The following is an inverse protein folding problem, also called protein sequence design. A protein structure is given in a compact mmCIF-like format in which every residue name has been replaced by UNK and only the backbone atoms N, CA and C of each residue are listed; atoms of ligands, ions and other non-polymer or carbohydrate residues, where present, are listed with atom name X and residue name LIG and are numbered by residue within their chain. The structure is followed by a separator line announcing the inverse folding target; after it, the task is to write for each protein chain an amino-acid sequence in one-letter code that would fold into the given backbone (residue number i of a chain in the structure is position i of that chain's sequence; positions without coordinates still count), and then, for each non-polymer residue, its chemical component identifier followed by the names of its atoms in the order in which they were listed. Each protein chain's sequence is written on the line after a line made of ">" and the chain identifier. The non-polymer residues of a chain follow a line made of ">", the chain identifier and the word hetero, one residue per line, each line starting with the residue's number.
data_IF_672764823999
#
_entry.id   IF_672764823999
#
_cell.length_a   1.000
_cell.length_b   1.000
_cell.length_c   1.000
_cell.angle_alpha   90.00
_cell.angle_beta   90.00
_cell.angle_gamma   90.00
#
_symmetry.space_group_name_H-M   'P 1'
#
loop_
_entity.id
_entity.type
_entity.pdbx_description
1 polymer ?
#
# COMPACT_ATOMS: atom_id res chain seq x y z
N UNK A 1 -42.77 -20.72 6.85
CA UNK A 1 -43.29 -19.51 6.17
C UNK A 1 -42.08 -18.69 6.79
N UNK A 2 -41.01 -18.64 5.14
CA UNK A 2 -39.71 -18.45 4.85
C UNK A 2 -39.38 -16.89 5.36
N UNK A 3 -39.46 -16.31 6.54
CA UNK A 3 -38.45 -15.21 6.56
C UNK A 3 -38.14 -14.68 5.52
N UNK A 4 -38.25 -13.35 4.95
CA UNK A 4 -37.07 -13.17 3.63
C UNK A 4 -36.01 -12.33 4.31
N UNK A 5 -34.84 -12.97 3.73
CA UNK A 5 -33.72 -12.62 4.57
C UNK A 5 -33.67 -10.71 3.59
N UNK A 6 -33.60 -10.24 4.75
CA UNK A 6 -33.06 -8.34 4.86
C UNK A 6 -32.67 -8.74 3.40
N UNK A 7 -32.55 -7.91 2.63
CA UNK A 7 -31.35 -7.94 1.22
C UNK A 7 -30.40 -7.50 1.31
N UNK A 8 -29.45 -8.25 1.57
CA UNK A 8 -27.99 -7.73 1.89
C UNK A 8 -27.36 -6.90 0.51
N UNK A 9 -27.89 -6.35 -0.29
CA UNK A 9 -27.83 -5.77 -1.79
C UNK A 9 -28.42 -4.43 -1.30
N UNK A 10 -27.72 -3.35 -1.82
CA UNK A 10 -28.27 -2.17 -1.31
C UNK A 10 -28.37 -1.81 -3.19
N UNK A 11 -29.39 -1.13 -3.71
CA UNK A 11 -29.34 -0.86 -5.06
C UNK A 11 -28.49 0.61 -5.65
N UNK A 12 -28.39 1.25 -4.62
CA UNK A 12 -27.55 2.59 -4.39
C UNK A 12 -26.26 2.55 -4.79
N UNK A 13 -25.67 1.23 -5.44
CA UNK A 13 -23.94 0.74 -5.14
C UNK A 13 -23.91 -0.16 -6.38
N UNK A 14 -22.92 0.35 -7.34
CA UNK A 14 -22.81 -0.62 -8.23
C UNK A 14 -22.32 -2.36 -8.16
N UNK A 15 -21.54 -2.02 -7.14
CA UNK A 15 -21.15 -3.96 -6.43
C UNK A 15 -22.45 -4.66 -6.50
N UNK A 16 -23.71 -4.05 -5.27
CA UNK A 16 -24.73 -4.54 -5.19
C UNK A 16 -25.43 -4.89 -6.46
N UNK A 17 -25.95 -4.13 -7.39
CA UNK A 17 -26.12 -4.26 -8.73
C UNK A 17 -25.73 -5.25 -9.22
N UNK A 18 -24.28 -5.71 -9.79
CA UNK A 18 -23.68 -6.24 -10.59
C UNK A 18 -23.77 -7.97 -9.78
N UNK A 19 -23.48 -7.56 -8.62
CA UNK A 19 -23.79 -8.96 -7.69
C UNK A 19 -25.00 -9.52 -7.65
N UNK A 20 -26.23 -9.09 -7.41
CA UNK A 20 -27.75 -9.42 -6.96
C UNK A 20 -27.69 -10.71 -8.01
N UNK A 21 -27.89 -10.35 -9.23
CA UNK A 21 -28.61 -11.52 -9.85
C UNK A 21 -27.60 -13.00 -9.27
N UNK A 22 -26.12 -12.66 -9.46
CA UNK A 22 -25.70 -13.88 -8.72
C UNK A 22 -25.68 -14.42 -7.67
N UNK A 23 -26.28 -13.80 -6.90
CA UNK A 23 -25.80 -14.18 -5.19
C UNK A 23 -28.26 -14.59 -5.17
N UNK A 24 -29.16 -14.54 -6.14
CA UNK A 24 -30.28 -15.11 -6.07
C UNK A 24 -31.06 -15.85 -6.60
N UNK A 25 -31.20 -16.90 -5.99
CA UNK A 25 -31.98 -18.33 -6.57
C UNK A 25 -30.72 -19.15 -5.97
N UNK A 26 -29.83 -18.98 -5.09
CA UNK A 26 -29.06 -20.14 -4.71
C UNK A 26 -29.17 -20.88 -4.16
N UNK A 27 -28.85 -22.43 -4.10
CA UNK A 27 -28.82 -23.49 -3.17
C UNK A 27 -28.98 -23.21 -1.94
N UNK A 28 -29.28 -23.94 -0.20
CA UNK A 28 -29.49 -23.49 0.46
C UNK A 28 -27.91 -23.78 1.01
N UNK A 29 -27.01 -24.17 0.78
CA UNK A 29 -25.56 -24.11 0.93
C UNK A 29 -25.15 -23.06 0.36
N UNK A 30 -25.26 -22.53 -0.21
CA UNK A 30 -24.36 -21.37 -0.80
C UNK A 30 -25.41 -19.87 -0.19
N UNK A 31 -26.64 -20.15 -0.21
CA UNK A 31 -27.43 -19.08 0.84
C UNK A 31 -26.61 -19.20 1.94
N UNK A 32 -26.59 -19.84 2.68
CA UNK A 32 -26.05 -20.19 3.70
C UNK A 32 -24.56 -19.64 4.03
N UNK A 33 -23.60 -19.58 2.60
CA UNK A 33 -22.56 -19.21 3.05
C UNK A 33 -22.93 -17.99 2.87
N UNK A 34 -23.27 -17.14 2.04
CA UNK A 34 -23.81 -15.56 1.66
C UNK A 34 -24.40 -14.94 2.74
N UNK A 35 -25.40 -15.27 3.81
CA UNK A 35 -25.56 -15.12 4.92
C UNK A 35 -24.23 -15.15 5.77
N UNK A 36 -23.65 -16.41 6.14
CA UNK A 36 -22.54 -16.27 6.85
C UNK A 36 -21.16 -15.23 6.30
N UNK A 37 -20.92 -15.29 5.18
CA UNK A 37 -20.33 -13.82 4.54
C UNK A 37 -21.07 -12.51 5.42
N UNK A 38 -22.21 -12.05 4.91
CA UNK A 38 -22.51 -11.15 5.67
C UNK A 38 -22.58 -10.45 7.11
N UNK A 39 -21.79 -11.30 8.04
CA UNK A 39 -22.37 -11.43 9.34
C UNK A 39 -21.01 -10.60 9.89
N UNK A 40 -19.50 -9.85 8.56
CA UNK A 40 -18.30 -9.48 9.28
C UNK A 40 -18.40 -8.02 10.55
N UNK A 41 -19.28 -7.96 10.09
CA UNK A 41 -19.59 -6.06 11.04
C UNK A 41 -19.76 -6.30 12.58
N UNK A 42 -19.84 -7.51 12.80
CA UNK A 42 -19.97 -8.23 14.73
C UNK A 42 -18.28 -8.13 15.23
N UNK A 43 -17.74 -8.49 13.89
CA UNK A 43 -16.43 -8.11 14.88
C UNK A 43 -15.19 -7.68 13.80
N UNK A 44 -15.58 -7.24 12.65
CA UNK A 44 -14.19 -6.50 11.58
C UNK A 44 -14.68 -5.19 12.24
N UNK A 45 -13.41 -4.32 12.15
CA UNK A 45 -12.98 -2.99 12.98
C UNK A 45 -11.75 -2.79 12.56
N UNK A 46 -11.65 -1.81 13.09
CA UNK A 46 -10.16 -0.64 13.21
C UNK A 46 -8.98 -1.95 13.85
N UNK A 47 -9.61 -2.75 14.21
CA UNK A 47 -8.36 -3.69 14.87
C UNK A 47 -7.97 -5.32 14.01
N UNK A 48 -8.62 -5.05 13.16
CA UNK A 48 -8.49 -5.96 11.47
C UNK A 48 -8.32 -7.33 12.60
N UNK A 49 -9.23 -7.93 13.42
CA UNK A 49 -9.24 -9.67 13.55
C UNK A 49 -10.16 -10.24 13.30
N UNK A 50 -10.01 -10.83 12.79
CA UNK A 50 -10.78 -11.83 12.22
C UNK A 50 -11.68 -12.84 13.48
N UNK A 51 -13.04 -13.29 13.91
CA UNK A 51 -13.08 -13.76 14.50
C UNK A 51 -13.25 -15.46 14.28
N UNK A 52 -12.42 -16.26 15.04
CA UNK A 52 -11.84 -17.60 14.46
C UNK A 52 -12.54 -18.86 15.18
N UNK A 53 -14.37 -18.60 15.03
CA UNK A 53 -15.16 -19.55 14.69
C UNK A 53 -15.99 -18.87 13.70
N UNK A 54 -16.09 -17.67 13.22
CA UNK A 54 -16.55 -17.28 11.76
C UNK A 54 -15.38 -17.34 10.63
N UNK A 55 -13.70 -17.67 10.78
CA UNK A 55 -13.27 -18.52 9.91
C UNK A 55 -13.36 -19.62 9.41
N UNK A 56 -13.27 -20.52 10.87
CA UNK A 56 -13.53 -21.74 10.84
C UNK A 56 -15.22 -22.56 9.88
N UNK A 57 -15.74 -21.54 10.21
CA UNK A 57 -17.44 -21.78 9.54
C UNK A 57 -17.37 -21.55 8.21
N UNK A 58 -16.99 -20.37 7.95
CA UNK A 58 -16.84 -19.60 6.36
C UNK A 58 -15.71 -20.92 5.59
N UNK A 59 -14.44 -21.17 6.42
CA UNK A 59 -13.60 -22.41 5.35
C UNK A 59 -14.35 -23.65 4.85
N UNK A 60 -15.42 -24.05 5.95
CA UNK A 60 -16.18 -25.50 5.68
C UNK A 60 -17.51 -25.03 4.48
N UNK A 61 -17.91 -23.80 4.48
CA UNK A 61 -18.95 -23.44 3.88
C UNK A 61 -18.32 -23.06 2.21
N UNK A 62 -17.03 -22.86 2.24
CA UNK A 62 -15.86 -23.15 1.00
C UNK A 62 -16.05 -24.40 0.12
N UNK A 63 -16.47 -25.13 0.66
CA UNK A 63 -16.13 -26.40 0.54
C UNK A 63 -17.14 -26.66 -0.78
N UNK A 64 -18.66 -26.07 -0.15
CA UNK A 64 -19.87 -26.42 -1.14
C UNK A 64 -19.35 -26.20 -2.61
N UNK A 65 -20.02 -26.52 -3.79
CA UNK A 65 -19.97 -26.62 -5.11
C UNK A 65 -20.65 -25.52 -5.38
N UNK A 66 -19.57 -24.48 -6.15
CA UNK A 66 -19.93 -22.81 -6.93
C UNK A 66 -19.34 -22.30 -5.79
N UNK A 67 -19.11 -22.56 -4.61
CA UNK A 67 -18.42 -21.32 -3.66
C UNK A 67 -17.45 -20.89 -3.83
N UNK A 68 -16.56 -21.57 -4.52
CA UNK A 68 -15.04 -20.71 -5.20
C UNK A 68 -15.54 -19.50 -6.37
N UNK A 69 -16.30 -20.00 -7.16
CA UNK A 69 -16.83 -18.83 -7.99
C UNK A 69 -18.04 -17.96 -7.93
N UNK A 70 -18.31 -17.92 -6.30
CA UNK A 70 -19.39 -16.90 -5.95
C UNK A 70 -18.08 -16.00 -5.53
N UNK A 71 -17.79 -16.60 -4.49
CA UNK A 71 -16.18 -15.79 -3.93
C UNK A 71 -15.27 -14.65 -5.49
N UNK A 72 -14.47 -15.30 -5.79
CA UNK A 72 -14.15 -14.95 -7.02
C UNK A 72 -14.85 -14.00 -7.84
N UNK A 73 -16.27 -14.48 -8.23
CA UNK A 73 -17.10 -13.19 -8.88
C UNK A 73 -17.38 -11.91 -8.07
N UNK A 74 -17.61 -11.99 -6.65
CA UNK A 74 -17.38 -10.96 -5.93
C UNK A 74 -16.71 -9.87 -5.73
N UNK A 75 -15.47 -10.42 -5.75
CA UNK A 75 -14.07 -10.05 -5.87
C UNK A 75 -14.10 -9.21 -6.86
N UNK A 76 -13.93 -10.02 -8.12
CA UNK A 76 -13.93 -9.53 -9.13
C UNK A 76 -14.90 -8.10 -9.55
N UNK A 77 -15.84 -8.68 -8.78
CA UNK A 77 -16.84 -7.36 -8.87
C UNK A 77 -16.78 -6.12 -8.15
N UNK A 78 -15.80 -5.98 -7.33
CA UNK A 78 -15.34 -5.11 -6.21
C UNK A 78 -14.00 -4.58 -7.04
N UNK A 79 -13.19 -5.52 -7.78
CA UNK A 79 -12.13 -4.64 -8.64
C UNK A 79 -12.90 -4.01 -9.81
N UNK A 80 -13.71 -4.22 -10.77
CA UNK A 80 -14.17 -3.15 -11.06
C UNK A 80 -14.51 -1.92 -11.04
N UNK A 81 -14.65 -0.67 -12.06
CA UNK A 81 -14.98 0.48 -11.47
C UNK A 81 -16.47 0.52 -10.98
N UNK A 82 -16.53 1.62 -10.55
CA UNK A 82 -17.92 1.82 -9.62
C UNK A 82 -17.92 1.34 -8.71
N UNK A 83 -18.27 -0.08 -8.39
CA UNK A 83 -18.18 -0.75 -6.78
C UNK A 83 -19.07 0.49 -6.04
N UNK A 84 -18.33 0.79 -4.49
CA UNK A 84 -18.80 1.70 -3.80
C UNK A 84 -18.81 2.97 -3.90
N UNK A 85 -17.72 3.34 -4.83
CA UNK A 85 -17.42 4.47 -5.47
C UNK A 85 -17.88 5.41 -6.67
N UNK A 86 -18.93 4.53 -7.14
CA UNK A 86 -19.74 5.08 -8.14
C UNK A 86 -20.63 5.78 -7.52
N UNK A 87 -21.18 5.79 -6.20
CA UNK A 87 -22.25 6.66 -5.83
C UNK A 87 -22.27 8.19 -5.98
N UNK A 88 -23.59 8.72 -6.31
CA UNK A 88 -23.27 9.96 -6.35
C UNK A 88 -24.23 10.94 -5.39
N UNK A 89 -24.82 9.52 -4.73
CA UNK A 89 -26.37 10.59 -3.77
C UNK A 89 -25.27 10.25 -2.41
N UNK A 90 -25.11 11.91 -1.12
CA UNK A 90 -24.06 11.46 -0.54
C UNK A 90 -24.83 10.95 0.64
N UNK A 91 -26.44 10.56 0.81
CA UNK A 91 -27.19 9.87 2.05
C UNK A 91 -26.19 7.96 1.51
N UNK A 92 -26.76 7.61 0.17
CA UNK A 92 -26.05 6.74 0.32
C UNK A 92 -24.71 6.56 0.24
N UNK A 93 -23.58 7.20 -0.17
CA UNK A 93 -22.12 7.54 0.34
C UNK A 93 -21.79 7.32 2.22
N UNK A 94 -22.82 8.03 3.03
CA UNK A 94 -22.26 8.12 4.16
C UNK A 94 -22.79 6.96 4.90
N UNK A 95 -24.15 6.13 4.03
CA UNK A 95 -24.23 5.00 4.56
C UNK A 95 -23.27 3.91 4.34
N UNK A 96 -22.92 3.50 3.53
CA UNK A 96 -22.04 2.65 2.53
C UNK A 96 -20.47 2.75 3.28
N UNK A 97 -19.92 4.15 3.26
CA UNK A 97 -18.61 4.33 3.03
C UNK A 97 -18.60 5.47 4.32
N UNK A 98 -19.83 5.66 5.10
CA UNK A 98 -19.27 6.76 6.56
C UNK A 98 -18.87 5.75 7.12
N UNK A 99 -18.79 6.34 8.29
CA UNK A 99 -18.04 5.88 9.94
C UNK A 99 -19.80 5.29 11.08
N UNK A 100 -20.78 5.50 9.90
CA UNK A 100 -21.81 4.67 10.77
C UNK A 100 -21.67 3.47 11.08
N UNK A 101 -22.14 3.36 12.13
CA UNK A 101 -22.42 1.70 12.79
C UNK A 101 -23.81 1.33 12.88
N UNK A 102 -23.61 -0.41 12.49
CA UNK A 102 -23.05 -0.99 12.03
C UNK A 102 -23.05 -0.40 10.84
N UNK A 103 -22.16 -0.88 9.72
CA UNK A 103 -22.01 -0.72 8.62
C UNK A 103 -23.01 -1.49 7.60
N UNK A 104 -23.35 -1.24 6.12
CA UNK A 104 -24.47 -1.73 5.65
C UNK A 104 -23.96 -3.05 5.60
N UNK A 105 -25.24 -3.85 5.33
CA UNK A 105 -24.87 -5.16 4.74
C UNK A 105 -24.51 -5.43 3.67
N UNK A 106 -24.35 -4.97 2.34
CA UNK A 106 -23.48 -5.02 1.15
C UNK A 106 -22.61 -4.81 1.75
N UNK A 107 -21.84 -3.95 2.38
CA UNK A 107 -20.51 -3.47 2.85
C UNK A 107 -19.75 -4.89 3.68
N UNK A 108 -20.78 -5.41 4.59
CA UNK A 108 -20.24 -6.60 5.60
C UNK A 108 -20.22 -8.02 4.62
N UNK A 109 -21.30 -7.87 3.56
CA UNK A 109 -21.21 -9.17 2.73
C UNK A 109 -19.50 -9.16 1.60
N UNK A 110 -18.99 -7.97 0.95
CA UNK A 110 -18.51 -7.49 0.74
C UNK A 110 -16.83 -7.65 1.25
N UNK A 111 -16.81 -7.37 2.55
CA UNK A 111 -15.82 -7.44 3.30
C UNK A 111 -15.53 -9.06 3.68
N UNK A 112 -16.40 -9.80 4.02
CA UNK A 112 -16.63 -11.07 3.90
C UNK A 112 -16.25 -12.26 2.86
N UNK A 113 -16.94 -11.49 1.55
CA UNK A 113 -16.14 -12.91 0.65
C UNK A 113 -14.57 -11.87 0.23
N UNK A 114 -14.00 -11.04 0.48
CA UNK A 114 -12.84 -10.52 0.79
C UNK A 114 -12.16 -11.35 1.63
N UNK A 115 -12.57 -11.60 2.63
CA UNK A 115 -12.03 -12.38 3.90
C UNK A 115 -11.75 -13.70 3.13
N UNK A 116 -12.89 -14.22 2.52
CA UNK A 116 -13.57 -15.61 2.22
C UNK A 116 -12.03 -15.70 0.83
N UNK A 117 -11.76 -15.36 0.09
CA UNK A 117 -11.14 -15.71 -0.90
C UNK A 117 -9.62 -15.90 -0.84
N UNK A 118 -9.32 -14.89 0.49
CA UNK A 118 -7.68 -15.63 0.98
C UNK A 118 -7.87 -17.39 1.59
N UNK A 119 -8.90 -18.14 1.57
CA UNK A 119 -8.94 -19.25 1.43
C UNK A 119 -9.52 -20.50 0.60
N UNK A 120 -9.60 -19.60 -0.84
CA UNK A 120 -9.38 -20.32 -2.06
C UNK A 120 -8.94 -21.27 -2.30
N UNK A 121 -8.89 -22.38 -2.35
CA UNK A 121 -7.60 -23.64 -3.51
C UNK A 121 -7.74 -24.05 -4.70
N UNK A 122 -6.41 -23.71 -5.12
CA UNK A 122 -6.32 -23.87 -6.74
C UNK A 122 -5.57 -22.85 -7.02
N UNK A 123 -5.43 -22.78 -8.76
CA UNK A 123 -4.75 -21.48 -9.24
C UNK A 123 -5.76 -20.01 -8.69
N UNK A 124 -4.89 -19.37 -7.97
CA UNK A 124 -5.06 -18.23 -7.33
C UNK A 124 -4.62 -16.61 -8.41
N UNK A 125 -4.17 -16.70 -9.49
CA UNK A 125 -3.25 -15.60 -10.14
C UNK A 125 -4.07 -14.44 -10.38
N UNK A 126 -5.31 -14.64 -11.34
CA UNK A 126 -6.35 -13.75 -11.21
C UNK A 126 -6.78 -13.13 -9.75
N UNK A 127 -6.98 -14.10 -8.76
CA UNK A 127 -7.51 -13.56 -7.76
C UNK A 127 -6.88 -12.97 -7.20
N UNK A 128 -5.49 -12.94 -6.53
CA UNK A 128 -4.56 -12.28 -6.24
C UNK A 128 -4.54 -10.54 -7.31
N UNK A 129 -3.88 -10.58 -8.69
CA UNK A 129 -4.77 -9.55 -9.07
C UNK A 129 -5.75 -8.79 -8.93
N UNK A 130 -7.45 -9.17 -8.81
CA UNK A 130 -8.35 -8.72 -8.25
C UNK A 130 -8.45 -8.17 -6.97
N UNK A 131 -7.79 -9.05 -5.99
CA UNK A 131 -7.44 -8.38 -4.46
C UNK A 131 -6.57 -7.28 -4.57
N UNK A 132 -5.65 -7.35 -5.12
CA UNK A 132 -4.45 -6.50 -5.13
C UNK A 132 -4.92 -4.70 -5.58
N UNK A 133 -6.33 -4.77 -6.43
CA UNK A 133 -7.15 -3.54 -7.39
C UNK A 133 -8.01 -3.32 -6.27
N UNK A 134 -8.67 -4.10 -5.69
CA UNK A 134 -9.21 -3.65 -4.49
C UNK A 134 -8.19 -3.33 -2.99
N UNK A 135 -7.69 -3.63 -3.17
CA UNK A 135 -6.87 -3.12 -1.93
C UNK A 135 -6.29 -1.50 -2.52
N UNK A 136 -6.05 -1.40 -3.22
CA UNK A 136 -5.46 -0.02 -3.88
C UNK A 136 -6.49 0.77 -4.32
N UNK A 137 -7.70 0.47 -4.63
CA UNK A 137 -8.78 1.44 -4.59
C UNK A 137 -9.53 1.90 -3.45
N UNK A 138 -9.50 1.14 -2.45
CA UNK A 138 -9.93 1.79 -0.92
C UNK A 138 -8.75 2.04 -0.17
N UNK A 139 -7.11 1.80 -0.65
CA UNK A 139 -5.88 2.62 -0.08
C UNK A 139 -5.73 3.84 -0.45
N UNK A 140 -6.37 4.19 -1.80
CA UNK A 140 -5.48 5.50 -2.01
C UNK A 140 -4.27 5.58 -2.64
N UNK A 141 -3.93 4.24 -3.57
CA UNK A 141 -3.01 4.22 -4.36
C UNK A 141 -3.52 3.77 -5.67
N UNK A 142 -4.14 4.45 -5.94
CA UNK A 142 -5.11 5.09 -7.66
C UNK A 142 -4.52 6.20 -8.10
N UNK A 143 -4.19 6.18 -9.71
CA UNK A 143 -4.15 7.41 -10.28
C UNK A 143 -5.64 8.28 -10.20
N UNK A 144 -6.40 7.73 -9.93
CA UNK A 144 -8.05 8.07 -9.94
C UNK A 144 -8.29 7.95 -8.43
N UNK A 145 -8.64 9.44 -7.99
CA UNK A 145 -9.77 9.47 -6.42
C UNK A 145 -10.42 8.35 -6.47
N UNK A 146 -10.21 7.56 -5.54
CA UNK A 146 -11.48 6.44 -4.75
C UNK A 146 -11.56 7.50 -3.24
N UNK A 147 -12.73 7.24 -2.47
CA UNK A 147 -13.06 7.54 -1.21
C UNK A 147 -12.60 6.19 -0.48
N UNK A 148 -11.70 6.40 0.59
CA UNK A 148 -11.37 5.36 1.62
C UNK A 148 -11.96 4.75 2.14
N UNK A 149 -11.80 3.77 1.97
CA UNK A 149 -12.10 2.22 2.79
C UNK A 149 -11.07 1.29 3.39
N UNK A 150 -10.84 1.54 4.64
CA UNK A 150 -9.82 0.98 5.33
C UNK A 150 -10.13 -0.43 5.48
N UNK A 151 -11.60 -0.76 5.96
CA UNK A 151 -12.02 -2.09 6.16
C UNK A 151 -11.94 -3.18 4.82
N UNK A 152 -12.27 -2.43 4.08
CA UNK A 152 -12.25 -3.33 2.60
C UNK A 152 -10.80 -3.47 2.23
N UNK A 153 -9.82 -2.15 1.70
CA UNK A 153 -8.58 -2.68 2.09
C UNK A 153 -7.54 -3.35 2.95
N UNK A 154 -7.95 -3.46 4.15
CA UNK A 154 -7.40 -4.27 5.00
C UNK A 154 -8.03 -5.74 4.97
N UNK A 155 -9.03 -6.16 4.60
CA UNK A 155 -9.27 -6.70 4.11
C UNK A 155 -8.68 -7.91 2.71
N UNK A 156 -8.54 -7.35 1.62
CA UNK A 156 -8.03 -7.48 0.74
C UNK A 156 -6.29 -7.84 0.69
N UNK A 157 -5.95 -7.20 2.05
CA UNK A 157 -4.45 -7.01 2.47
C UNK A 157 -4.26 -8.48 2.85
N UNK A 158 -5.27 -8.59 4.10
CA UNK A 158 -4.97 -9.96 4.73
C UNK A 158 -6.20 -10.92 4.14
N UNK A 159 -6.68 -10.79 2.75
CA UNK A 159 -6.62 -12.34 1.77
C UNK A 159 -5.32 -12.57 1.13
N UNK A 160 -4.60 -11.36 0.70
CA UNK A 160 -3.55 -12.07 -0.07
C UNK A 160 -2.29 -12.56 0.72
N UNK A 161 -2.64 -12.10 2.00
CA UNK A 161 -1.59 -12.59 3.30
C UNK A 161 -2.13 -14.32 3.09
N UNK A 162 -2.89 -14.54 3.24
CA UNK A 162 -3.46 -16.18 3.12
C UNK A 162 -3.21 -16.95 1.96
N UNK A 163 -3.34 -16.05 0.90
CA UNK A 163 -3.20 -16.65 -0.57
C UNK A 163 -1.71 -17.52 -0.85
N UNK A 164 -1.87 -18.93 -1.17
CA UNK A 164 -0.30 -19.72 -1.81
C UNK A 164 0.19 -18.88 -2.77
N UNK A 165 1.37 -18.99 -2.98
CA UNK A 165 2.11 -19.10 -4.31
C UNK A 165 3.16 -17.49 -3.95
N UNK A 166 3.66 -17.40 -5.34
CA UNK A 166 4.62 -15.85 -5.19
C UNK A 166 3.98 -14.88 -5.61
N UNK A 167 2.75 -14.81 -6.90
CA UNK A 167 2.17 -13.95 -7.05
C UNK A 167 1.49 -12.94 -6.33
N UNK A 168 1.15 -13.71 -5.11
CA UNK A 168 0.08 -12.97 -3.84
C UNK A 168 1.17 -12.26 -3.26
N UNK A 169 2.68 -12.69 -3.03
CA UNK A 169 3.93 -11.84 -2.26
C UNK A 169 4.29 -10.84 -3.07
N UNK A 170 3.92 -11.07 -4.46
CA UNK A 170 4.50 -9.69 -5.49
C UNK A 170 3.63 -8.44 -5.65
N UNK A 171 1.98 -9.18 -5.34
CA UNK A 171 1.23 -7.97 -5.64
C UNK A 171 1.47 -7.36 -3.70
N UNK A 172 1.35 -8.02 -2.85
CA UNK A 172 1.70 -7.21 -1.68
C UNK A 172 2.69 -6.71 -1.80
N UNK A 173 3.77 -6.81 -2.23
CA UNK A 173 5.38 -5.51 -2.38
C UNK A 173 4.80 -4.50 -3.20
N UNK A 174 3.85 -4.58 -4.16
CA UNK A 174 4.10 -3.75 -5.11
C UNK A 174 2.89 -2.62 -3.90
N UNK A 175 1.67 -3.19 -3.72
CA UNK A 175 0.81 -2.49 -2.14
C UNK A 175 1.51 -1.81 -1.65
N UNK A 176 2.53 -2.56 -1.09
CA UNK A 176 3.88 -2.06 0.29
C UNK A 176 4.47 -0.43 -0.30
N UNK A 177 4.88 -0.72 -2.02
CA UNK A 177 5.32 0.24 -2.52
C UNK A 177 4.35 1.95 -2.63
N UNK A 178 3.36 1.09 -3.10
CA UNK A 178 2.22 2.36 -3.47
C UNK A 178 1.21 2.98 -2.26
N UNK A 179 0.71 2.18 -1.35
CA UNK A 179 0.20 2.31 0.17
C UNK A 179 0.89 3.23 1.08
N UNK A 180 -0.14 4.73 0.96
CA UNK A 180 0.97 5.62 2.05
C UNK A 180 1.09 4.53 3.32
N UNK A 181 1.48 4.99 4.25
CA UNK A 181 1.89 4.93 5.48
C UNK A 181 1.03 5.27 6.16
N UNK A 182 0.32 6.69 6.50
CA UNK A 182 -0.60 6.83 7.14
C UNK A 182 -2.09 6.42 6.84
N UNK A 183 -1.82 5.81 6.01
CA UNK A 183 -3.59 4.72 6.06
C UNK A 183 -3.73 3.89 7.05
N UNK A 184 -4.71 3.74 7.85
CA UNK A 184 -5.12 2.74 8.72
C UNK A 184 -4.88 1.15 8.37
N UNK A 185 -5.29 1.14 7.15
CA UNK A 185 -5.12 -0.28 7.10
C UNK A 185 -3.69 -0.46 6.77
N UNK A 186 -2.69 0.40 6.55
CA UNK A 186 -1.16 -0.29 6.00
C UNK A 186 -0.67 -1.31 6.88
N UNK A 187 -1.08 -1.09 8.94
CA UNK A 187 -0.25 -2.06 9.92
C UNK A 187 -0.99 -3.31 8.86
N UNK A 188 -1.99 -3.85 8.39
CA UNK A 188 -2.71 -4.69 8.02
C UNK A 188 -1.69 -5.49 6.34
N UNK A 189 -1.57 -4.48 5.58
CA UNK A 189 -0.34 -4.81 4.55
C UNK A 189 0.95 -5.25 5.38
N UNK A 190 1.58 -4.44 6.15
CA UNK A 190 2.89 -4.96 6.85
C UNK A 190 3.07 -6.56 7.11
N UNK A 191 1.80 -6.64 7.88
CA UNK A 191 2.01 -7.84 8.64
C UNK A 191 1.29 -8.83 7.68
N UNK A 192 0.19 -9.03 6.72
CA UNK A 192 0.26 -9.79 4.93
C UNK A 192 1.39 -10.02 4.73
N UNK A 193 2.65 -9.00 4.23
CA UNK A 193 3.88 -8.66 3.40
C UNK A 193 4.40 -9.77 4.14
N UNK A 194 4.57 -9.93 5.84
CA UNK A 194 5.55 -10.39 6.40
C UNK A 194 5.08 -11.93 6.77
N UNK A 195 3.87 -11.93 7.15
CA UNK A 195 2.68 -13.67 6.98
C UNK A 195 3.31 -14.27 5.87
N UNK A 196 3.00 -13.20 4.17
CA UNK A 196 3.49 -13.99 3.10
C UNK A 196 5.29 -14.76 2.69
N UNK A 197 5.93 -13.23 2.97
CA UNK A 197 7.61 -13.18 3.01
C UNK A 197 8.01 -14.51 4.11
N UNK A 198 7.23 -15.07 4.99
CA UNK A 198 7.45 -16.09 5.79
C UNK A 198 7.24 -17.25 5.30
N UNK A 199 6.61 -17.46 4.80
CA UNK A 199 6.13 -18.68 4.42
C UNK A 199 6.11 -19.40 3.30
N UNK A 200 6.88 -18.18 2.17
CA UNK A 200 7.76 -18.57 0.79
C UNK A 200 9.71 -17.83 1.31
N UNK A 201 9.69 -18.40 2.67
CA UNK A 201 11.31 -18.15 2.70
C UNK A 201 12.11 -17.09 2.36
N UNK A 202 11.48 -16.26 2.51
CA UNK A 202 12.24 -14.61 1.86
C UNK A 202 12.91 -14.37 3.46
N UNK A 203 14.21 -13.96 3.25
CA UNK A 203 15.21 -13.55 5.01
C UNK A 203 15.00 -12.45 4.73
N UNK A 204 14.52 -11.62 6.26
CA UNK A 204 14.52 -10.63 6.96
C UNK A 204 15.29 -9.54 6.59
N UNK A 205 16.29 -9.84 5.65
CA UNK A 205 16.93 -8.42 5.33
C UNK A 205 16.58 -8.40 3.55
N UNK A 206 16.08 -9.32 2.65
CA UNK A 206 15.52 -8.88 1.40
C UNK A 206 14.06 -8.60 1.82
N UNK A 207 13.56 -9.06 2.49
CA UNK A 207 12.20 -8.75 3.20
C UNK A 207 12.16 -6.93 3.29
N UNK A 208 13.45 -6.80 4.19
CA UNK A 208 13.34 -5.19 4.52
C UNK A 208 13.71 -4.19 3.27
N UNK A 209 14.57 -4.82 2.15
CA UNK A 209 14.81 -4.28 1.27
C UNK A 209 13.58 -4.00 0.31
N UNK A 210 12.90 -4.78 0.23
CA UNK A 210 11.58 -4.59 -0.55
C UNK A 210 10.42 -3.64 -0.52
N UNK A 211 10.31 -3.57 1.13
CA UNK A 211 9.32 -2.79 2.18
C UNK A 211 10.03 -1.73 2.25
N UNK A 212 10.85 -0.90 1.80
CA UNK A 212 10.71 0.81 1.85
C UNK A 212 9.69 1.45 1.34
N UNK A 213 8.95 2.12 2.37
CA UNK A 213 7.66 2.90 1.72
C UNK A 213 8.22 3.98 0.46
N UNK A 214 7.73 4.03 -0.60
CA UNK A 214 7.93 5.80 -1.37
C UNK A 214 7.29 7.07 -0.52
N UNK A 215 6.27 6.78 0.15
CA UNK A 215 5.39 8.05 0.63
C UNK A 215 4.87 8.69 -0.32
N UNK A 216 4.43 8.73 -1.37
CA UNK A 216 4.03 8.90 -2.60
C UNK A 216 5.03 9.71 -3.63
N UNK A 217 6.30 9.60 -2.90
CA UNK A 217 6.97 10.19 -4.19
C UNK A 217 7.29 9.94 -5.11
N UNK A 218 7.17 10.93 -6.47
CA UNK A 218 8.12 10.38 -7.85
C UNK A 218 9.25 10.33 -7.64
N UNK A 219 9.98 9.69 -9.18
CA UNK A 219 11.56 9.47 -8.81
C UNK A 219 12.36 10.74 -8.89
N UNK A 220 11.88 11.63 -9.01
CA UNK A 220 12.69 13.14 -9.12
C UNK A 220 12.57 13.43 -6.85
N UNK A 221 11.80 12.94 -6.42
CA UNK A 221 12.08 12.95 -5.30
C UNK A 221 11.16 13.99 -4.82
N UNK A 222 9.89 14.20 -5.23
CA UNK A 222 9.18 15.39 -5.29
C UNK A 222 7.67 14.42 -5.06
N UNK A 223 6.89 15.50 -3.86
CA UNK A 223 5.51 14.72 -3.58
C UNK A 223 4.61 16.10 -3.24
N UNK A 224 4.42 16.54 -4.81
CA UNK A 224 2.67 17.64 -4.93
C UNK A 224 1.72 17.33 -4.04
N UNK A 225 1.42 18.09 -2.89
CA UNK A 225 -0.14 18.19 -2.68
C UNK A 225 -0.74 19.29 -3.03
N UNK A 226 -2.22 19.02 -3.05
CA UNK A 226 -3.53 19.99 -3.56
C UNK A 226 -4.36 19.36 -2.93
N UNK A 227 -5.27 20.74 -3.87
CA UNK A 227 -6.75 20.24 -3.47
C UNK A 227 -7.66 19.34 -4.58
N UNK A 228 -9.17 18.80 -4.95
CA UNK A 228 -9.10 18.19 -5.86
C UNK A 228 -8.79 18.19 -6.79
N UNK A 229 -8.09 17.64 -7.84
CA UNK A 229 -7.15 17.85 -9.07
C UNK A 229 -5.87 18.46 -8.84
N UNK A 230 -5.49 18.66 -7.87
CA UNK A 230 -3.96 19.48 -7.70
C UNK A 230 -3.28 18.28 -6.82
N UNK A 231 -1.90 18.49 -7.79
CA UNK A 231 -1.25 17.34 -6.73
C UNK A 231 -1.39 15.74 -6.88
N UNK A 232 -0.63 15.02 -5.57
CA UNK A 232 -1.29 13.55 -5.77
C UNK A 232 -2.80 13.35 -5.70
N UNK A 233 -3.38 13.04 -6.57
CA UNK A 233 -4.80 12.59 -6.68
C UNK A 233 -5.20 11.41 -5.72
N UNK A 234 -4.48 10.66 -5.07
CA UNK A 234 -4.85 9.81 -3.85
C UNK A 234 -4.51 10.54 -2.51
N UNK A 235 -4.35 12.18 -2.34
CA UNK A 235 -4.66 12.75 -1.40
C UNK A 235 -5.06 14.55 -1.86
N UNK A 236 -6.59 14.51 -1.54
CA UNK A 236 -7.02 16.01 -0.81
C UNK A 236 -6.97 16.85 0.13
N UNK A 237 -5.43 17.63 0.08
CA UNK A 237 -5.29 18.61 0.81
C UNK A 237 -6.03 19.84 0.57
N UNK A 238 -6.84 20.80 1.86
CA UNK A 238 -6.96 21.75 1.41
C UNK A 238 -6.16 23.04 1.49
N UNK A 239 -4.72 23.00 0.93
CA UNK A 239 -3.52 23.68 0.78
C UNK A 239 -2.96 22.97 -0.50
N UNK A 240 -2.16 23.77 -1.26
CA UNK A 240 -0.99 23.44 -2.32
C UNK A 240 0.37 23.30 -1.27
N UNK A 241 0.84 21.82 -1.85
CA UNK A 241 2.30 22.43 -0.95
C UNK A 241 3.30 20.95 -1.34
N UNK A 242 4.51 21.40 -1.84
CA UNK A 242 5.32 20.24 -2.49
C UNK A 242 6.39 19.78 -1.28
N UNK A 243 6.84 18.35 -1.15
CA UNK A 243 7.46 17.63 -0.33
C UNK A 243 8.46 17.45 -1.23
N UNK A 244 9.69 17.84 -1.26
CA UNK A 244 10.93 17.49 -1.35
C UNK A 244 12.44 16.58 -0.87
N UNK A 245 12.63 15.63 -1.31
CA UNK A 245 13.54 15.15 -0.65
C UNK A 245 14.59 15.27 -1.84
N UNK A 246 15.78 15.75 -1.08
CA UNK A 246 16.97 16.56 -1.54
C UNK A 246 17.96 15.01 -1.51
N UNK A 247 19.46 15.31 -2.59
CA UNK A 247 20.13 14.45 -2.66
C UNK A 247 21.08 14.00 -1.44
N UNK A 248 20.81 15.79 -0.24
CA UNK A 248 21.38 15.67 0.61
C UNK A 248 21.01 14.78 2.07
N UNK A 249 19.87 14.28 1.62
CA UNK A 249 19.39 13.76 2.31
C UNK A 249 17.95 14.89 3.54
N UNK A 250 18.15 15.97 3.15
CA UNK A 250 17.32 16.83 3.38
C UNK A 250 15.81 16.71 3.17
N UNK A 251 14.96 17.03 3.64
CA UNK A 251 13.40 16.87 3.43
C UNK A 251 13.22 18.49 3.63
N UNK A 252 12.31 19.01 2.98
CA UNK A 252 11.36 20.44 2.71
C UNK A 252 10.18 20.16 2.56
N UNK A 253 9.72 21.11 3.04
CA UNK A 253 8.38 21.52 2.13
C UNK A 253 8.04 22.62 1.91
N UNK A 254 7.58 23.25 0.83
CA UNK A 254 7.49 24.57 0.07
C UNK A 254 6.25 24.75 0.22
N UNK A 255 5.53 25.25 1.11
CA UNK A 255 4.35 25.90 1.36
C UNK A 255 3.73 26.60 0.23
N UNK A 256 2.29 26.55 -0.29
CA UNK A 256 1.96 27.58 -1.75
C UNK A 256 1.08 28.09 -1.53
N UNK A 257 0.69 29.41 -1.31
CA UNK A 257 -0.21 30.39 -1.14
C UNK A 257 -0.60 30.57 -2.37
N UNK A 258 -1.12 30.41 -3.22
CA UNK A 258 -1.65 31.28 -4.55
C UNK A 258 -2.30 33.02 -4.18
N UNK A 259 -3.10 32.95 -3.62
CA UNK A 259 -3.64 33.95 -3.44
C UNK A 259 -2.95 35.38 -2.50
N UNK A 260 -1.59 34.85 -2.17
CA UNK A 260 -0.26 36.04 -1.59
C UNK A 260 0.80 35.66 -2.87
N UNK A 261 0.53 34.77 -3.87
CA UNK A 261 1.78 34.70 -4.73
C UNK A 261 2.84 34.40 -3.93
N UNK A 262 2.80 33.59 -2.75
CA UNK A 262 4.12 33.62 -2.09
C UNK A 262 4.54 31.83 -1.78
N UNK A 263 5.20 31.48 -1.87
CA UNK A 263 6.11 30.09 -1.28
C UNK A 263 6.78 30.23 -0.50
N UNK A 264 6.74 29.45 0.37
CA UNK A 264 7.97 29.56 1.95
C UNK A 264 8.29 28.08 2.20
N UNK A 265 9.65 28.15 2.16
CA UNK A 265 10.23 26.81 2.26
C UNK A 265 10.28 26.57 3.90
N UNK A 266 9.94 25.22 4.24
CA UNK A 266 10.15 24.67 5.47
C UNK A 266 11.39 23.84 5.77
N UNK A 267 12.08 23.61 6.68
CA UNK A 267 12.82 22.05 7.20
C UNK A 267 11.92 22.26 8.61
N UNK A 268 12.64 20.54 8.68
CA UNK A 268 12.01 19.85 10.18
C UNK A 268 12.00 20.90 11.20
N UNK A 269 10.79 21.10 12.08
CA UNK A 269 9.63 20.36 12.36
C UNK A 269 8.24 20.51 11.38
N UNK A 270 8.79 21.31 10.27
CA UNK A 270 8.01 21.34 8.75
C UNK A 270 7.02 22.84 9.58
N UNK A 271 7.30 23.92 10.26
CA UNK A 271 6.28 24.80 10.64
C UNK A 271 5.61 25.55 9.39
N UNK A 272 4.05 25.12 9.20
CA UNK A 272 3.79 26.02 8.49
C UNK A 272 3.58 27.70 9.06
N UNK A 273 3.29 28.45 7.64
CA UNK A 273 3.10 29.88 7.63
C UNK A 273 2.44 30.48 8.72
N UNK A 274 2.67 31.56 9.24
CA UNK A 274 1.93 32.33 10.16
C UNK A 274 0.45 32.32 9.56
N UNK A 275 -0.48 31.88 10.49
CA UNK A 275 -2.34 32.42 10.30
C UNK A 275 -2.65 31.28 9.33
N UNK A 276 -1.26 30.62 8.33
CA UNK A 276 -1.88 29.54 7.09
C UNK A 276 -2.43 27.79 7.48
N UNK A 277 -2.80 27.91 8.96
CA UNK A 277 -3.90 26.87 9.31
C UNK A 277 -5.25 27.08 9.53
N UNK A 278 -5.45 28.59 10.07
CA UNK A 278 -6.86 28.72 10.09
C UNK A 278 -7.36 29.10 8.89
N UNK A 279 -7.03 29.47 7.78
CA UNK A 279 -7.25 29.51 6.81
C UNK A 279 -7.73 28.33 5.56
N UNK A 280 -6.11 27.12 5.58
CA UNK A 280 -6.30 26.26 4.93
C UNK A 280 -6.90 24.64 5.78
N UNK A 281 -7.14 25.05 7.10
CA UNK A 281 -7.54 23.63 7.62
C UNK A 281 -6.41 23.30 8.43
N UNK A 282 -6.64 23.44 9.77
CA UNK A 282 -5.58 22.24 10.41
C UNK A 282 -5.22 21.25 10.28
N UNK A 283 -6.44 20.77 10.17
CA UNK A 283 -6.03 19.01 9.91
C UNK A 283 -5.16 18.63 8.07
N UNK A 284 -5.22 19.84 7.31
CA UNK A 284 -4.55 19.42 6.04
C UNK A 284 -2.94 19.58 6.42
N UNK A 285 -2.68 20.79 7.13
CA UNK A 285 -1.49 21.51 7.53
C UNK A 285 -0.85 20.28 8.35
N UNK A 286 -1.03 19.60 9.66
CA UNK A 286 -0.89 18.63 9.96
C UNK A 286 -0.21 17.39 9.26
N UNK A 287 -1.15 16.96 8.87
CA UNK A 287 -1.37 15.77 7.65
C UNK A 287 -0.11 16.22 6.70
N UNK A 288 0.21 17.22 6.52
CA UNK A 288 1.25 17.37 5.35
C UNK A 288 2.79 17.38 6.24
N UNK A 289 2.73 17.94 7.31
CA UNK A 289 3.81 17.86 8.67
C UNK A 289 4.05 16.29 8.53
N UNK A 290 3.34 15.89 9.25
CA UNK A 290 3.65 14.70 9.60
C UNK A 290 3.77 13.80 8.71
N UNK A 291 3.49 13.93 7.54
CA UNK A 291 4.00 12.93 6.16
C UNK A 291 5.46 13.45 5.80
N UNK A 292 5.74 14.52 5.83
CA UNK A 292 7.17 15.23 6.19
C UNK A 292 7.88 14.46 7.10
N UNK A 293 7.19 14.75 8.32
CA UNK A 293 8.18 13.88 9.22
C UNK A 293 8.62 12.79 9.23
N UNK A 294 7.59 11.78 8.57
CA UNK A 294 7.21 10.03 8.79
C UNK A 294 8.45 9.96 7.18
N UNK A 295 8.74 10.66 6.20
CA UNK A 295 9.66 10.68 5.18
C UNK A 295 11.12 10.40 6.01
N UNK A 296 11.65 11.37 6.42
CA UNK A 296 12.69 11.86 7.29
C UNK A 296 12.90 10.50 8.18
N UNK A 297 11.64 9.99 9.28
CA UNK A 297 12.13 9.02 9.60
C UNK A 297 12.38 7.41 8.93
N UNK A 298 11.51 7.55 7.73
CA UNK A 298 12.32 6.41 6.70
C UNK A 298 13.64 6.54 6.36
N UNK A 299 14.01 7.74 5.48
CA UNK A 299 15.68 8.27 5.42
C UNK A 299 16.65 7.72 6.52
N UNK A 300 15.89 7.89 7.55
CA UNK A 300 17.15 7.69 8.70
C UNK A 300 17.16 6.08 9.02
N UNK A 301 16.29 5.85 8.60
CA UNK A 301 16.26 4.49 9.09
C UNK A 301 16.84 3.53 7.83
N UNK A 302 17.12 4.13 6.96
CA UNK A 302 17.45 2.99 5.80
C UNK A 302 18.82 3.57 5.77
N UNK A 303 19.43 4.79 6.24
CA UNK A 303 20.76 5.27 6.64
C UNK A 303 21.53 3.96 7.27
N UNK A 304 21.02 4.12 8.81
CA UNK A 304 21.51 2.98 9.42
C UNK A 304 21.08 1.77 8.68
N UNK A 305 20.26 1.27 8.07
CA UNK A 305 19.86 -0.17 7.52
C UNK A 305 21.46 -0.42 6.43
N UNK A 306 21.48 0.36 5.44
CA UNK A 306 22.66 0.24 4.83
C UNK A 306 24.06 0.24 5.02
N UNK A 307 24.11 1.17 5.98
CA UNK A 307 25.19 1.29 6.73
C UNK A 307 25.72 -0.10 7.68
N UNK A 308 24.99 -0.31 8.61
CA UNK A 308 24.94 -1.72 8.68
C UNK A 308 25.21 -3.00 7.88
N UNK A 309 24.48 -2.81 6.48
CA UNK A 309 24.40 -3.62 5.90
C UNK A 309 25.62 -3.45 5.05
N UNK A 310 27.08 -2.29 5.03
CA UNK A 310 28.21 -2.43 4.83
C UNK A 310 29.52 -3.59 5.31
N UNK A 311 29.08 -3.82 6.46
CA UNK A 311 29.45 -4.62 7.52
C UNK A 311 29.62 -6.29 7.24
N UNK A 312 28.63 -6.27 6.29
CA UNK A 312 28.10 -7.87 6.38
C UNK A 312 28.62 -8.22 5.23
N UNK A 313 29.23 -7.72 4.04
CA UNK A 313 29.95 -7.78 2.80
C UNK A 313 28.76 -8.74 2.17
N UNK A 314 27.46 -8.14 2.05
CA UNK A 314 26.85 -8.55 0.78
C UNK A 314 26.91 -8.66 -0.12
N UNK A 315 26.45 -8.90 -1.65
CA UNK A 315 26.35 -8.59 -2.60
C UNK A 315 24.51 -9.26 -3.21
N UNK A 316 24.29 -7.92 -4.25
CA UNK A 316 22.90 -8.17 -5.26
C UNK A 316 23.05 -8.60 -6.17
N UNK A 317 22.44 -8.84 -6.78
CA UNK A 317 22.06 -8.79 -8.59
C UNK A 317 21.84 -7.44 -8.64
N UNK A 318 22.22 -6.71 -9.99
CA UNK A 318 22.49 -5.37 -10.45
C UNK A 318 20.84 -4.92 -10.94
N UNK A 319 19.97 -5.60 -11.01
CA UNK A 319 18.61 -5.76 -11.48
C UNK A 319 17.88 -5.42 -9.85
N UNK A 320 17.90 -5.97 -8.95
CA UNK A 320 17.56 -5.70 -7.63
C UNK A 320 18.24 -4.54 -6.94
N UNK A 321 19.87 -4.10 -7.18
CA UNK A 321 20.31 -2.91 -6.61
C UNK A 321 20.09 -1.83 -7.41
N UNK A 322 19.92 -1.89 -8.86
CA UNK A 322 18.87 -0.70 -9.31
C UNK A 322 17.68 -0.55 -8.79
N UNK A 323 16.76 -1.69 -8.39
CA UNK A 323 15.32 -1.21 -8.80
C UNK A 323 14.89 -0.80 -7.26
N UNK A 324 15.45 -1.15 -5.85
CA UNK A 324 15.67 -1.39 -4.94
C UNK A 324 16.12 -0.10 -3.87
N UNK A 325 17.34 0.40 -4.67
CA UNK A 325 18.29 1.08 -4.26
C UNK A 325 18.57 2.55 -4.50
N UNK A 326 18.88 2.23 -6.24
CA UNK A 326 18.98 3.57 -7.11
C UNK A 326 18.35 3.99 -7.75
N UNK A 327 16.75 3.37 -8.19
CA UNK A 327 15.87 3.68 -8.54
C UNK A 327 14.68 4.58 -7.74
N UNK A 328 14.82 3.89 -6.46
CA UNK A 328 13.73 3.98 -5.42
C UNK A 328 13.79 5.52 -4.95
N UNK A 329 12.68 6.47 -4.69
CA UNK A 329 12.85 7.98 -3.95
C UNK A 329 13.40 8.21 -2.83
N UNK A 330 13.70 7.38 -2.12
CA UNK A 330 14.28 7.18 -0.38
C UNK A 330 15.38 6.68 -0.82
N UNK A 331 15.58 5.70 -0.81
CA UNK A 331 16.86 4.60 -1.06
C UNK A 331 17.75 5.08 -1.63
N UNK A 332 17.73 5.92 -2.72
CA UNK A 332 18.33 6.37 -3.72
C UNK A 332 19.40 7.66 -3.07
N UNK A 333 19.00 8.29 -2.00
CA UNK A 333 19.44 9.71 -1.44
C UNK A 333 20.58 8.50 -0.33
N UNK A 334 20.06 8.07 -0.20
CA UNK A 334 21.32 6.83 1.08
C UNK A 334 22.42 6.00 -0.14
N UNK A 335 21.73 5.26 -0.90
CA UNK A 335 22.64 4.47 -1.96
C UNK A 335 23.74 5.57 -2.32
N UNK A 336 23.53 6.56 -3.15
CA UNK A 336 24.46 7.81 -4.02
C UNK A 336 25.66 8.99 -2.55
N UNK A 337 25.23 8.42 -1.35
CA UNK A 337 26.31 8.97 -0.13
C UNK A 337 26.79 7.70 -0.06
N UNK A 338 27.12 6.12 -0.56
CA UNK A 338 27.63 5.04 -0.08
C UNK A 338 28.56 4.82 -1.91
N UNK A 339 29.67 4.31 -1.09
CA UNK A 339 30.66 3.89 -2.58
C UNK A 339 30.37 2.26 -2.52
N UNK A 340 30.10 2.27 -3.81
CA UNK A 340 29.64 0.59 -4.22
C UNK A 340 30.90 0.33 -5.25
N UNK A 341 30.68 -1.16 -5.42
CA UNK A 341 31.57 -1.96 -6.49
C UNK A 341 30.59 -2.96 -7.35
N UNK A 342 31.05 -2.83 -8.13
CA UNK A 342 30.41 -4.33 -9.29
C UNK A 342 31.50 -5.20 -9.85
N UNK A 343 30.95 -6.34 -10.25
CA UNK A 343 31.32 -7.11 -11.24
C UNK A 343 30.53 -7.88 -12.02
N UNK A 344 30.97 -7.78 -13.40
CA UNK A 344 30.02 -8.35 -14.65
C UNK A 344 30.83 -9.92 -14.28
N UNK A 345 29.27 -10.83 -14.99
CA UNK A 345 29.91 -11.91 -14.95
C UNK A 345 30.98 -12.77 -15.89
N UNK A 346 31.91 -12.97 -15.60
CA UNK A 346 33.13 -13.53 -16.69
C UNK A 346 34.27 -12.25 -16.13
N UNK A 347 34.38 -11.27 -15.28
CA UNK A 347 35.48 -10.97 -15.53
C UNK A 347 35.75 -10.85 -14.16
N UNK A 348 36.97 -11.14 -14.16
CA UNK A 348 37.63 -10.53 -12.37
C UNK A 348 37.62 -9.36 -11.79
N UNK A 349 37.25 -9.38 -10.54
CA UNK A 349 37.09 -8.33 -9.70
C UNK A 349 36.09 -7.13 -9.64
N UNK A 350 36.13 -6.50 -8.80
CA UNK A 350 34.58 -5.86 -8.23
C UNK A 350 35.57 -4.24 -8.92
N UNK A 351 34.65 -3.37 -10.08
CA UNK A 351 35.06 -1.95 -10.18
C UNK A 351 33.96 -1.33 -9.53
N UNK A 352 34.82 -0.01 -9.56
CA UNK A 352 33.96 1.33 -8.65
C UNK A 352 32.82 1.45 -9.55
N UNK A 353 32.06 1.56 -8.83
CA UNK A 353 30.30 2.24 -9.39
C UNK A 353 30.69 3.47 -9.16
N UNK A 354 30.75 4.25 -9.90
CA UNK A 354 30.68 6.21 -9.73
C UNK A 354 29.72 6.77 -8.85
N UNK A 355 29.63 7.64 -8.47
CA UNK A 355 28.89 8.47 -7.76
C UNK A 355 27.50 8.63 -8.12
N UNK A 356 27.44 8.65 -9.80
CA UNK A 356 26.74 8.76 -10.49
C UNK A 356 26.33 7.67 -11.22
N UNK A 357 26.04 6.66 -10.87
CA UNK A 357 25.72 5.21 -11.59
C UNK A 357 24.58 5.97 -12.67
N UNK A 358 24.06 6.73 -12.84
CA UNK A 358 23.06 7.51 -13.79
C UNK A 358 23.33 7.20 -15.24
N UNK A 359 23.02 6.32 -16.03
CA UNK A 359 23.17 5.80 -17.44
C UNK A 359 24.43 4.97 -17.29
N UNK A 360 24.79 4.14 -17.01
CA UNK A 360 25.47 2.90 -16.69
C UNK A 360 24.93 1.44 -16.96
N UNK A 361 24.87 1.30 -18.54
CA UNK A 361 24.03 -0.01 -19.13
C UNK A 361 25.37 -1.11 -18.31
N UNK A 362 24.78 -2.09 -16.97
CA UNK A 362 25.15 -3.30 -16.55
C UNK A 362 24.66 -4.28 -16.97
N UNK A 363 24.89 -5.53 -17.19
CA UNK A 363 24.40 -6.52 -17.54
C UNK A 363 23.62 -6.70 -15.90
N UNK A 364 21.97 -7.32 -15.98
CA UNK A 364 21.27 -7.50 -14.72
C UNK A 364 21.68 -8.43 -14.22
N UNK A 365 22.68 -9.13 -14.61
CA UNK A 365 23.38 -10.38 -13.98
C UNK A 365 24.77 -9.98 -13.06
N UNK A 366 25.28 -9.17 -13.47
CA UNK A 366 26.18 -8.09 -12.28
C UNK A 366 25.80 -8.35 -10.98
N UNK A 367 26.81 -8.46 -10.14
CA UNK A 367 26.68 -8.12 -8.66
C UNK A 367 27.65 -6.66 -8.13
N UNK A 368 26.85 -6.28 -7.50
CA UNK A 368 26.86 -5.48 -6.67
C UNK A 368 27.10 -5.36 -4.82
N UNK A 369 28.09 -4.48 -4.54
CA UNK A 369 28.18 -4.64 -3.22
C UNK A 369 28.90 -3.29 -2.98
N UNK A 370 28.58 -2.77 -1.41
CA UNK A 370 29.10 -1.92 -1.19
C UNK A 370 30.74 -2.37 -1.02
N UNK A 371 31.30 -1.29 -0.88
CA UNK A 371 33.07 -0.85 -0.80
C UNK A 371 33.44 -0.94 0.68
N UNK A 372 34.09 -2.08 1.08
CA UNK A 372 34.52 -2.03 2.48
C UNK A 372 35.36 -0.59 2.71
N UNK A 373 35.27 -0.24 3.90
CA UNK A 373 35.85 1.20 4.04
C UNK A 373 37.48 0.98 3.98
N UNK A 374 38.11 1.39 3.50
CA UNK A 374 39.24 0.99 3.18
C UNK A 374 40.23 1.48 4.63
N UNK A 375 40.63 0.88 5.37
CA UNK A 375 41.69 1.63 6.47
C UNK A 375 42.16 2.92 6.37
N UNK A 376 41.47 3.86 6.73
CA UNK A 376 41.68 5.36 6.54
C UNK A 376 40.66 6.28 6.10
N UNK A 377 39.23 6.02 5.62
CA UNK A 377 38.09 6.32 5.33
C UNK A 377 36.85 6.93 6.39
N UNK A 378 37.34 6.66 7.87
CA UNK A 378 36.70 6.95 9.06
C UNK A 378 36.83 8.74 9.26
N UNK A 379 37.23 9.58 8.50
CA UNK A 379 37.61 10.99 8.84
C UNK A 379 36.63 11.63 7.94
N UNK A 380 35.78 12.85 8.35
CA UNK A 380 35.11 14.00 7.97
C UNK A 380 34.17 13.71 6.98
N UNK A 381 32.60 13.79 7.62
CA UNK A 381 31.81 14.71 7.41
C UNK A 381 30.27 14.73 8.78
N UNK A 382 30.61 15.17 9.73
CA UNK A 382 29.75 15.24 10.46
C UNK A 382 30.03 17.20 10.59
N UNK A 383 28.89 18.00 9.64
CA UNK A 383 28.73 19.49 10.42
C UNK A 383 27.04 19.29 10.44
#
# INVERSE_FOLDING_TARGET
>A
MTDLVQNPFDPGNDWSNRTRHRFTGLSAELTDLVLHLGTTSEFWDYRYKVDTVWKRRAKALLKTSGARELVQYAVRELAQSGSFHGMTDPRHVIRELGQAKPPSPARSLAIGATLAAGWLAGDTSELADNLAVVGRKNAQAMDTYYRVDDDIAGAAFMALGELPGRDALEELWALHYWVVPARHSHKVLVKSVKKAATRAGVPPHELAERTVPRHGLEPDGTLTLGWIGRGARWWNAALDAVITVHDSGQVTVDWIDDEKATRTRTTAPFRSPTGYKTRTRAESVDGVRLHAQDIVKTLAAERLRLTTAAFEKRTWLWSDWSRYYRDHPITSVVTRSLEWEYETPGEHGYRHLGTSAAGVEIEPTARVRLRPAGPGSITGRAA
#
